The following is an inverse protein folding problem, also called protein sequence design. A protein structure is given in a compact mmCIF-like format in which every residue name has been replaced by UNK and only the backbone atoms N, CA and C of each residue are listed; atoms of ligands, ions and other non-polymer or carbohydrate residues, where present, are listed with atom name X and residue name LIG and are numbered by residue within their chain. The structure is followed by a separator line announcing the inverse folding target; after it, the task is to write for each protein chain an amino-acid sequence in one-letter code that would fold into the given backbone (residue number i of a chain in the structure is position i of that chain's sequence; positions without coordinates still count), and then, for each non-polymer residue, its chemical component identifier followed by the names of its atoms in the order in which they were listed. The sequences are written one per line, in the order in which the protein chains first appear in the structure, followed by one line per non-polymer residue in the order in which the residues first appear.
data_IF_151779176866
#
_entry.id   IF_151779176866
#
_cell.length_a   1.000
_cell.length_b   1.000
_cell.length_c   1.000
_cell.angle_alpha   90.00
_cell.angle_beta   90.00
_cell.angle_gamma   90.00
#
_symmetry.space_group_name_H-M   'P 1'
#
loop_
_entity.id
_entity.type
_entity.pdbx_description
1 polymer ?
#
# COMPACT_ATOMS: atom_id res chain seq x y z
N UNK A 1 15.43 5.79 -38.37
CA UNK A 1 14.41 4.30 -38.01
C UNK A 1 13.80 4.82 -37.32
N UNK A 2 12.65 4.95 -36.58
CA UNK A 2 11.89 5.29 -35.39
C UNK A 2 12.64 4.30 -34.64
N UNK A 3 12.87 4.01 -33.47
CA UNK A 3 13.43 3.12 -32.35
C UNK A 3 12.17 3.45 -31.78
N UNK A 4 11.20 1.84 -31.52
CA UNK A 4 10.42 1.23 -30.65
C UNK A 4 11.26 1.49 -29.42
N UNK A 5 10.14 2.12 -28.18
CA UNK A 5 10.62 1.51 -27.05
C UNK A 5 9.34 0.66 -26.44
N UNK A 6 9.69 -0.21 -25.60
CA UNK A 6 9.24 -1.54 -24.93
C UNK A 6 9.44 -1.07 -22.94
N UNK A 7 7.92 -1.27 -22.63
CA UNK A 7 8.39 -0.49 -20.86
C UNK A 7 9.04 -1.83 -20.41
N UNK A 8 10.08 -1.74 -19.76
CA UNK A 8 11.02 -2.60 -18.94
C UNK A 8 10.60 -2.56 -17.48
N UNK A 9 9.84 -1.41 -17.03
CA UNK A 9 9.93 -1.38 -15.82
C UNK A 9 9.19 0.18 -15.33
N UNK A 10 8.42 0.28 -14.13
CA UNK A 10 7.89 1.53 -13.50
C UNK A 10 7.51 1.68 -12.66
N UNK A 11 8.00 2.29 -11.39
CA UNK A 11 7.90 2.74 -10.35
C UNK A 11 7.34 4.11 -9.73
N UNK A 12 6.09 3.66 -9.41
CA UNK A 12 5.79 4.90 -8.80
C UNK A 12 6.56 5.68 -8.02
N UNK A 13 6.67 7.22 -7.38
CA UNK A 13 7.14 8.21 -6.77
C UNK A 13 6.54 7.44 -5.38
N UNK A 14 7.64 7.15 -4.23
CA UNK A 14 7.44 7.45 -3.41
C UNK A 14 7.24 8.46 -2.46
N UNK A 15 7.54 9.91 -2.38
CA UNK A 15 7.60 10.72 -1.89
C UNK A 15 6.32 11.92 -2.50
N UNK A 16 5.68 12.62 -1.96
CA UNK A 16 5.16 14.07 -2.23
C UNK A 16 6.02 15.21 -2.10
N UNK A 17 5.85 16.17 -2.53
CA UNK A 17 6.63 17.23 -2.23
C UNK A 17 5.46 18.81 -1.68
N UNK A 18 5.32 19.00 -0.30
CA UNK A 18 4.64 19.44 0.37
C UNK A 18 4.24 20.81 -0.24
N UNK A 19 2.95 21.18 -0.61
CA UNK A 19 2.73 22.60 -1.05
C UNK A 19 3.40 23.46 -2.93
N UNK A 20 4.29 21.76 -3.20
CA UNK A 20 4.81 22.20 -4.32
C UNK A 20 3.88 22.34 -5.65
N UNK A 21 3.72 23.01 -6.63
CA UNK A 21 3.38 23.11 -7.67
C UNK A 21 3.57 21.99 -8.53
N UNK A 22 4.34 21.34 -8.23
CA UNK A 22 4.81 20.23 -9.08
C UNK A 22 4.77 18.96 -8.55
N UNK A 23 4.13 17.32 -8.93
CA UNK A 23 4.31 16.52 -8.43
C UNK A 23 5.05 15.41 -9.43
N UNK A 24 6.27 14.84 -9.06
CA UNK A 24 6.78 13.68 -9.39
C UNK A 24 5.77 12.03 -9.44
N UNK A 25 5.50 12.02 -10.58
CA UNK A 25 4.40 10.45 -10.35
C UNK A 25 5.33 9.14 -10.50
N UNK A 26 6.34 9.10 -11.33
CA UNK A 26 6.78 7.92 -11.58
C UNK A 26 7.95 7.83 -12.26
N UNK A 27 8.82 6.92 -12.66
CA UNK A 27 9.87 6.41 -13.12
C UNK A 27 9.75 5.56 -14.07
N UNK A 28 10.11 4.91 -15.61
CA UNK A 28 9.68 4.73 -16.73
C UNK A 28 10.90 4.14 -17.19
N UNK A 29 11.62 3.17 -17.22
CA UNK A 29 12.26 2.37 -17.49
C UNK A 29 12.05 2.07 -19.00
N UNK A 30 12.26 2.31 -20.42
CA UNK A 30 12.25 1.80 -21.78
C UNK A 30 12.84 1.21 -22.39
N UNK A 31 13.26 -0.08 -22.89
CA UNK A 31 14.29 -0.67 -23.50
C UNK A 31 14.01 -0.54 -25.33
N UNK A 32 15.06 0.14 -26.20
CA UNK A 32 15.07 0.47 -27.49
C UNK A 32 15.27 -1.52 -28.16
N UNK A 33 13.75 -1.41 -28.74
CA UNK A 33 13.84 -2.54 -29.53
C UNK A 33 14.92 -2.91 -30.50
N UNK A 34 15.68 -2.01 -30.99
CA UNK A 34 16.71 -2.27 -32.20
C UNK A 34 18.08 -1.90 -31.42
N UNK A 35 18.30 -0.68 -30.41
CA UNK A 35 19.64 -0.73 -30.20
C UNK A 35 19.89 -1.85 -28.53
N UNK A 36 18.69 -2.12 -28.00
CA UNK A 36 19.07 -2.45 -26.70
C UNK A 36 19.16 -2.12 -25.47
N UNK A 37 19.01 -0.46 -25.55
CA UNK A 37 19.61 0.41 -24.83
C UNK A 37 18.67 0.48 -23.79
N UNK A 38 18.51 1.14 -22.42
CA UNK A 38 17.57 1.38 -21.38
C UNK A 38 17.48 3.05 -21.40
N UNK A 39 16.39 3.82 -22.07
CA UNK A 39 15.88 4.91 -21.68
C UNK A 39 15.08 5.18 -20.45
N UNK A 40 15.30 6.23 -19.53
CA UNK A 40 14.99 6.87 -18.47
C UNK A 40 14.10 7.93 -18.44
N UNK A 41 12.81 7.48 -18.79
CA UNK A 41 11.55 9.16 -18.61
C UNK A 41 11.17 8.71 -17.29
N UNK A 42 11.12 9.82 -17.13
CA UNK A 42 10.70 10.80 -15.51
C UNK A 42 9.48 11.25 -16.09
N UNK A 43 7.78 11.26 -14.81
CA UNK A 43 6.69 11.71 -15.81
C UNK A 43 6.47 12.34 -14.00
N UNK A 44 5.88 13.91 -14.38
CA UNK A 44 5.37 14.45 -13.28
C UNK A 44 4.02 15.12 -14.02
N UNK A 45 3.50 15.43 -12.90
CA UNK A 45 1.98 15.88 -12.68
C UNK A 45 2.12 17.81 -12.58
N UNK A 46 1.97 18.99 -13.42
CA UNK A 46 0.73 19.98 -12.97
C UNK A 46 0.07 19.90 -11.56
N UNK A 47 0.34 20.36 -10.63
CA UNK A 47 -0.45 20.46 -9.43
C UNK A 47 -1.31 21.64 -8.90
N UNK A 48 -0.39 22.62 -9.46
CA UNK A 48 -0.54 23.94 -9.43
C UNK A 48 -1.98 24.43 -10.25
N UNK A 49 -2.00 26.11 -9.85
CA UNK A 49 -3.03 26.61 -10.38
C UNK A 49 -2.62 27.33 -11.32
N UNK A 50 -1.82 27.35 -12.09
CA UNK A 50 -1.36 27.91 -13.50
C UNK A 50 -0.40 27.03 -14.44
N UNK A 51 -0.21 27.27 -15.45
CA UNK A 51 0.45 26.84 -16.47
C UNK A 51 1.71 26.66 -16.14
N UNK A 52 2.06 25.64 -16.55
CA UNK A 52 3.82 25.39 -16.38
C UNK A 52 4.41 25.34 -17.65
N UNK A 53 5.57 26.40 -17.11
CA UNK A 53 6.02 25.98 -18.65
C UNK A 53 7.87 25.79 -18.73
N UNK A 54 8.03 25.24 -17.71
CA UNK A 54 8.99 24.72 -17.58
C UNK A 54 9.72 24.16 -16.04
N UNK A 55 10.72 23.22 -15.86
CA UNK A 55 11.45 22.11 -14.95
C UNK A 55 12.49 22.23 -14.92
N UNK A 56 12.92 22.23 -13.94
CA UNK A 56 14.43 22.09 -13.58
C UNK A 56 14.73 20.79 -12.72
N UNK A 57 15.01 19.48 -12.88
CA UNK A 57 15.23 18.24 -11.88
C UNK A 57 16.91 18.05 -11.89
N UNK A 58 17.26 17.48 -10.63
CA UNK A 58 18.56 17.20 -10.65
C UNK A 58 17.93 15.84 -10.57
N UNK A 59 18.75 14.26 -11.87
CA UNK A 59 18.62 13.07 -11.26
C UNK A 59 19.98 12.25 -11.31
N UNK A 60 19.91 10.97 -10.80
CA UNK A 60 20.98 10.41 -10.57
C UNK A 60 20.37 9.13 -10.80
N UNK A 61 20.63 8.13 -11.92
CA UNK A 61 20.77 7.26 -12.42
C UNK A 61 22.09 6.02 -11.65
N UNK A 62 21.65 4.52 -11.14
CA UNK A 62 22.33 3.46 -10.48
C UNK A 62 22.03 2.29 -10.72
N UNK A 63 23.23 1.63 -11.08
CA UNK A 63 23.21 -0.30 -11.70
C UNK A 63 22.42 -0.44 -10.49
N UNK A 64 22.15 -2.14 -10.65
CA UNK A 64 22.10 -2.94 -9.28
C UNK A 64 22.99 -3.13 -8.27
N UNK A 65 24.13 -2.52 -8.51
CA UNK A 65 25.71 -1.85 -7.44
C UNK A 65 25.53 -1.05 -6.93
N UNK A 66 24.53 -0.14 -7.28
CA UNK A 66 24.42 0.89 -7.07
C UNK A 66 25.21 2.31 -6.85
N UNK A 67 26.23 1.35 -8.01
CA UNK A 67 27.39 2.58 -8.43
C UNK A 67 26.32 3.42 -9.58
N UNK A 68 26.82 4.96 -9.48
CA UNK A 68 26.52 6.44 -10.30
C UNK A 68 26.48 5.90 -11.94
N UNK A 69 25.48 5.84 -12.27
CA UNK A 69 25.70 5.60 -13.99
C UNK A 69 25.53 6.92 -14.52
N UNK A 70 24.96 7.80 -14.21
CA UNK A 70 24.76 9.45 -14.28
C UNK A 70 24.21 10.15 -12.94
N UNK A 71 24.68 11.28 -13.28
CA UNK A 71 23.98 12.29 -11.87
C UNK A 71 24.31 13.57 -12.96
N UNK A 72 23.03 14.19 -13.08
CA UNK A 72 23.09 15.40 -14.11
C UNK A 72 21.77 16.24 -13.73
N UNK A 73 21.53 17.65 -14.51
CA UNK A 73 20.17 18.13 -14.30
C UNK A 73 19.62 17.83 -15.28
N UNK A 74 18.32 17.87 -15.88
CA UNK A 74 17.79 17.69 -17.24
C UNK A 74 16.39 18.89 -16.96
N UNK A 75 16.62 19.31 -18.12
CA UNK A 75 15.56 20.90 -18.50
C UNK A 75 14.48 20.35 -19.52
N UNK A 76 13.47 20.64 -18.70
CA UNK A 76 12.56 20.58 -19.40
C UNK A 76 11.60 21.92 -19.63
N UNK A 77 11.96 22.45 -21.24
CA UNK A 77 11.52 23.51 -21.82
C UNK A 77 10.43 23.33 -22.45
N UNK A 78 10.06 25.04 -22.32
CA UNK A 78 8.74 25.01 -23.32
C UNK A 78 7.54 24.42 -23.39
N UNK A 79 7.11 24.14 -22.23
CA UNK A 79 6.57 22.64 -21.72
C UNK A 79 4.76 24.04 -21.86
N UNK A 80 3.99 23.18 -22.17
CA UNK A 80 2.59 23.60 -22.09
C UNK A 80 1.44 22.91 -21.04
N UNK A 81 1.87 22.57 -19.89
CA UNK A 81 1.35 21.73 -19.04
C UNK A 81 0.53 22.56 -18.32
N UNK A 82 -1.15 22.40 -18.39
CA UNK A 82 -2.14 23.06 -17.99
C UNK A 82 -2.04 22.28 -16.43
N UNK A 83 -3.05 22.78 -15.11
CA UNK A 83 -2.99 22.32 -13.96
C UNK A 83 -4.15 21.12 -14.43
N UNK A 84 -3.48 19.71 -13.89
CA UNK A 84 -4.14 18.21 -13.92
C UNK A 84 -2.75 17.37 -14.90
N UNK A 85 -2.47 18.29 -15.96
CA UNK A 85 -1.96 17.50 -17.02
C UNK A 85 -0.72 17.03 -16.55
N UNK A 86 -0.35 15.37 -17.11
CA UNK A 86 1.17 14.76 -16.73
C UNK A 86 1.97 15.27 -17.97
N UNK A 87 3.29 15.29 -17.99
CA UNK A 87 4.78 15.71 -18.59
C UNK A 87 5.53 15.06 -18.41
N UNK A 88 6.62 14.39 -19.52
CA UNK A 88 8.07 14.37 -19.13
C UNK A 88 7.85 12.80 -19.94
N UNK A 89 6.61 11.51 -19.71
CA UNK A 89 6.97 10.04 -19.76
C UNK A 89 7.72 9.89 -21.40
N UNK A 90 7.26 10.68 -22.31
CA UNK A 90 7.96 10.78 -23.34
C UNK A 90 9.46 11.01 -23.80
N UNK A 91 10.11 12.03 -22.62
CA UNK A 91 11.32 12.56 -22.73
C UNK A 91 12.48 11.62 -21.96
N UNK A 92 12.91 11.05 -22.56
CA UNK A 92 14.17 10.36 -21.87
C UNK A 92 15.34 10.79 -20.90
N UNK A 93 15.41 11.36 -20.27
CA UNK A 93 16.48 12.33 -19.26
C UNK A 93 17.84 11.73 -19.48
N UNK A 94 18.16 10.13 -19.66
CA UNK A 94 19.31 9.52 -19.89
C UNK A 94 18.89 7.92 -20.53
N UNK A 95 20.04 7.95 -21.62
CA UNK A 95 19.89 6.80 -22.45
C UNK A 95 21.44 5.94 -21.96
N UNK A 96 21.48 4.74 -21.83
CA UNK A 96 22.33 3.89 -21.45
C UNK A 96 22.51 2.63 -21.89
N UNK A 97 23.34 2.08 -22.44
CA UNK A 97 23.62 0.69 -22.76
C UNK A 97 23.96 -0.47 -21.94
N UNK A 98 24.03 0.03 -20.18
CA UNK A 98 24.37 -0.09 -19.53
C UNK A 98 22.56 0.01 -18.05
N UNK A 99 22.04 -1.60 -17.64
CA UNK A 99 21.03 -1.53 -17.29
C UNK A 99 21.11 -0.66 -15.69
N UNK A 100 20.07 0.08 -15.88
CA UNK A 100 19.61 1.03 -14.60
C UNK A 100 19.02 0.54 -13.95
N UNK A 101 18.46 0.26 -12.56
CA UNK A 101 18.29 -0.40 -11.87
C UNK A 101 17.25 0.65 -10.60
N UNK A 102 17.65 2.02 -10.30
CA UNK A 102 17.28 2.96 -9.71
C UNK A 102 17.43 4.08 -10.10
N UNK A 103 16.23 5.26 -9.61
CA UNK A 103 16.38 6.18 -10.16
C UNK A 103 16.42 7.18 -8.65
N UNK A 104 16.72 8.35 -8.45
CA UNK A 104 17.00 9.33 -7.51
C UNK A 104 16.45 10.74 -8.23
N UNK A 105 15.39 11.27 -8.13
CA UNK A 105 15.17 13.03 -8.48
C UNK A 105 14.84 14.01 -7.54
N UNK A 106 15.48 14.95 -7.73
CA UNK A 106 15.33 16.43 -6.84
C UNK A 106 14.43 17.41 -8.09
N UNK A 107 13.77 17.37 -7.55
CA UNK A 107 13.25 18.85 -8.32
C UNK A 107 13.91 20.33 -7.87
N UNK A 108 13.98 20.93 -8.60
CA UNK A 108 15.28 22.09 -8.34
C UNK A 108 13.98 23.41 -8.73
N UNK A 109 13.68 23.87 -9.90
CA UNK A 109 12.69 24.81 -10.13
C UNK A 109 11.89 24.48 -10.81
N UNK A 110 10.74 25.31 -10.86
CA UNK A 110 9.52 25.67 -12.03
C UNK A 110 9.71 26.77 -12.63
N UNK A 111 9.33 26.84 -13.58
CA UNK A 111 9.05 27.92 -14.24
C UNK A 111 6.82 28.16 -14.66
N UNK A 112 6.68 28.95 -13.71
CA UNK A 112 5.20 29.37 -14.11
C UNK A 112 4.70 30.84 -14.43
N UNK A 113 3.87 30.85 -15.86
CA UNK A 113 3.73 31.99 -16.51
C UNK A 113 5.45 32.72 -16.51
N UNK A 114 6.33 32.21 -16.49
CA UNK A 114 7.73 32.84 -16.65
C UNK A 114 8.30 33.37 -15.38
N UNK A 115 7.39 32.95 -14.45
CA UNK A 115 8.11 33.32 -12.72
C UNK A 115 8.77 31.80 -12.90
N UNK A 116 9.91 31.79 -11.97
CA UNK A 116 10.67 30.89 -11.36
C UNK A 116 10.94 30.70 -9.99
N UNK A 117 10.10 29.88 -9.40
CA UNK A 117 9.57 29.01 -8.10
C UNK A 117 10.81 28.21 -7.91
N UNK A 118 11.36 28.10 -6.70
CA UNK A 118 12.39 27.36 -5.95
C UNK A 118 12.01 25.89 -4.98
N UNK A 119 11.65 24.71 -5.61
CA UNK A 119 10.88 23.68 -5.44
C UNK A 119 11.55 22.99 -4.58
N UNK A 120 13.01 23.44 -3.95
CA UNK A 120 13.75 22.62 -3.03
C UNK A 120 13.23 23.10 -1.88
N UNK A 121 13.18 24.24 -1.55
CA UNK A 121 12.13 24.99 -0.04
C UNK A 121 10.98 24.52 0.29
N UNK A 122 10.31 22.94 -0.35
CA UNK A 122 9.61 22.83 -0.51
C UNK A 122 9.88 21.00 0.63
N UNK A 123 8.75 20.95 1.79
CA UNK A 123 8.97 19.53 2.14
C UNK A 123 8.83 18.12 1.74
N UNK A 124 9.98 17.28 1.41
CA UNK A 124 9.63 15.79 0.94
C UNK A 124 8.74 15.57 2.03
N UNK A 125 7.76 14.36 1.78
CA UNK A 125 7.02 13.27 2.69
C UNK A 125 6.83 12.54 2.17
N UNK A 126 7.51 11.20 2.70
CA UNK A 126 7.30 10.09 2.25
C UNK A 126 5.40 9.45 2.34
N UNK A 127 5.32 9.00 1.31
CA UNK A 127 4.00 8.44 0.77
C UNK A 127 4.20 6.89 1.12
N UNK A 128 3.21 6.46 1.72
CA UNK A 128 2.94 5.09 2.13
C UNK A 128 2.53 4.30 1.02
N UNK A 129 2.67 3.54 1.12
CA UNK A 129 2.45 1.70 0.08
C UNK A 129 0.83 2.20 -0.22
N UNK A 130 0.37 2.08 -1.32
CA UNK A 130 -1.00 2.06 -1.76
C UNK A 130 -1.58 0.26 -1.17
N UNK A 131 -2.94 0.18 -0.36
CA UNK A 131 -2.91 -1.11 -0.07
C UNK A 131 -3.73 -1.66 -1.12
N UNK A 132 -3.22 -3.17 -1.65
CA UNK A 132 -3.70 -4.05 -3.27
C UNK A 132 -4.97 -4.31 -2.28
N UNK A 133 -5.84 -4.64 -3.02
CA UNK A 133 -7.16 -5.56 -2.91
C UNK A 133 -6.63 -7.06 -3.08
N UNK A 134 -7.47 -7.89 -2.40
CA UNK A 134 -7.94 -9.09 -2.65
C UNK A 134 -8.18 -9.49 -4.79
N UNK A 135 -7.56 -10.47 -5.10
CA UNK A 135 -7.53 -10.77 -6.33
C UNK A 135 -9.16 -10.90 -6.55
N UNK A 136 -10.30 -11.28 -6.19
CA UNK A 136 -11.55 -11.77 -6.48
C UNK A 136 -12.40 -10.28 -6.16
N UNK A 137 -11.98 -9.26 -5.25
CA UNK A 137 -12.60 -8.03 -4.64
C UNK A 137 -11.86 -6.89 -6.33
N UNK A 138 -11.05 -7.00 -6.51
CA UNK A 138 -10.18 -6.27 -7.50
C UNK A 138 -11.41 -6.60 -8.70
N UNK A 139 -10.97 -7.74 -9.25
CA UNK A 139 -12.21 -8.25 -10.21
C UNK A 139 -13.02 -7.69 -10.69
N UNK A 140 -14.58 -8.27 -9.17
CA UNK A 140 -15.34 -7.74 -9.34
C UNK A 140 -15.43 -5.81 -9.88
N UNK A 141 -14.55 -5.33 -8.70
CA UNK A 141 -14.42 -3.60 -8.87
C UNK A 141 -14.52 -3.06 -10.41
N UNK A 142 -13.34 -3.76 -11.05
CA UNK A 142 -13.09 -3.72 -12.23
C UNK A 142 -14.30 -3.91 -13.04
N UNK A 143 -14.92 -4.82 -12.97
CA UNK A 143 -16.26 -5.51 -14.09
C UNK A 143 -17.17 -4.19 -13.86
N UNK A 144 -17.65 -3.67 -12.60
CA UNK A 144 -18.96 -3.04 -11.75
C UNK A 144 -18.08 -1.71 -12.73
N UNK A 145 -17.46 -0.88 -12.59
CA UNK A 145 -16.79 0.38 -12.82
C UNK A 145 -16.63 0.33 -14.55
N UNK A 146 -15.84 -1.02 -15.01
CA UNK A 146 -15.35 -0.74 -16.18
C UNK A 146 -14.15 -0.52 -16.41
N UNK A 147 -13.30 -0.23 -15.05
CA UNK A 147 -11.97 0.21 -15.37
C UNK A 147 -11.07 -1.25 -14.75
N UNK A 148 -10.11 -1.64 -15.57
CA UNK A 148 -9.27 -2.59 -15.39
C UNK A 148 -8.11 -2.45 -14.72
N UNK A 149 -8.13 -0.98 -14.78
CA UNK A 149 -6.60 -0.35 -13.72
C UNK A 149 -7.24 -0.16 -11.93
N UNK A 150 -8.33 -0.28 -11.65
CA UNK A 150 -8.33 -0.38 -10.58
C UNK A 150 -8.25 -2.01 -9.42
N UNK A 151 -6.80 -1.77 -8.72
CA UNK A 151 -6.32 -2.91 -8.00
C UNK A 151 -6.14 -2.21 -6.54
N UNK A 152 -6.47 -1.38 -6.03
CA UNK A 152 -6.11 -0.87 -4.85
C UNK A 152 -7.30 -0.17 -4.23
N UNK A 153 -7.19 -0.31 -2.57
CA UNK A 153 -8.38 0.18 -1.76
C UNK A 153 -7.85 1.68 -1.95
N UNK A 154 -8.92 2.49 -2.32
CA UNK A 154 -8.99 4.24 -1.88
C UNK A 154 -8.84 4.30 -0.64
N UNK A 155 -7.77 5.15 -0.40
CA UNK A 155 -7.11 5.90 1.11
C UNK A 155 -7.32 7.34 1.50
N UNK A 156 -7.85 7.66 1.85
CA UNK A 156 -7.71 9.29 2.21
C UNK A 156 -6.42 9.56 2.86
N UNK A 157 -5.35 10.58 2.76
CA UNK A 157 -4.34 11.21 4.05
C UNK A 157 -4.77 12.56 4.09
N UNK A 158 -3.75 13.08 5.18
CA UNK A 158 -3.74 14.65 5.09
C UNK A 158 -3.21 15.40 4.37
N UNK A 159 -2.31 14.62 3.33
CA UNK A 159 -1.75 15.48 2.61
C UNK A 159 -2.59 15.20 0.65
N UNK A 160 -3.61 14.19 1.04
CA UNK A 160 -4.59 14.25 -0.21
C UNK A 160 -5.01 12.71 -0.56
N UNK A 161 -5.14 12.44 -1.80
CA UNK A 161 -6.08 10.86 -1.37
C UNK A 161 -5.33 9.49 -2.84
N UNK A 162 -5.10 8.44 -2.07
CA UNK A 162 -5.30 7.33 -3.54
C UNK A 162 -6.23 7.04 -4.11
N UNK A 163 -6.14 6.80 -5.33
CA UNK A 163 -6.93 5.91 -6.34
C UNK A 163 -7.10 5.03 -6.12
N UNK A 164 -8.35 3.75 -6.94
CA UNK A 164 -8.09 2.62 -6.91
C UNK A 164 -7.07 2.08 -7.92
N UNK A 165 -6.67 3.00 -8.77
CA UNK A 165 -5.05 2.65 -9.40
C UNK A 165 -4.26 2.59 -9.17
N UNK A 166 -4.23 3.14 -7.54
CA UNK A 166 -2.36 3.73 -6.96
C UNK A 166 -1.93 4.98 -6.98
N UNK A 167 -2.77 5.82 -8.05
CA UNK A 167 -2.29 7.17 -8.47
C UNK A 167 -2.12 7.82 -6.68
N UNK A 168 -1.44 8.56 -7.03
CA UNK A 168 -1.60 9.31 -5.73
C UNK A 168 -2.42 11.21 -5.94
N UNK A 169 -3.07 11.68 -5.36
CA UNK A 169 -3.62 13.00 -5.82
C UNK A 169 -3.57 13.85 -4.41
N UNK A 170 -2.41 15.04 -4.59
CA UNK A 170 -2.25 15.45 -3.76
C UNK A 170 -3.37 16.73 -3.40
N UNK A 171 -3.42 16.98 -2.17
CA UNK A 171 -4.74 18.33 -2.22
C UNK A 171 -4.79 19.35 -2.58
N UNK A 172 -3.49 20.22 -3.56
CA UNK A 172 -3.15 21.18 -4.10
C UNK A 172 -3.46 21.04 -5.56
N UNK A 173 -4.47 19.58 -5.87
CA UNK A 173 -4.52 19.27 -7.51
C UNK A 173 -6.22 19.43 -7.23
N UNK A 174 -6.60 20.21 -6.03
CA UNK A 174 -8.49 19.75 -5.83
C UNK A 174 -8.76 19.41 -6.93
N UNK A 175 -8.82 17.73 -6.89
CA UNK A 175 -9.30 17.15 -8.08
C UNK A 175 -10.37 15.81 -7.04
N UNK A 176 -11.38 15.27 -8.48
CA UNK A 176 -12.22 14.22 -7.51
C UNK A 176 -12.31 13.54 -8.55
N UNK A 177 -11.75 13.65 -9.80
CA UNK A 177 -11.47 12.29 -10.54
C UNK A 177 -9.99 12.52 -11.10
N UNK A 178 -9.49 11.12 -10.78
CA UNK A 178 -8.22 10.34 -11.17
C UNK A 178 -7.71 10.58 -12.89
N UNK A 179 -6.76 11.48 -12.57
CA UNK A 179 -6.08 11.90 -14.14
C UNK A 179 -5.42 10.22 -14.86
N UNK A 180 -5.47 9.64 -14.07
CA UNK A 180 -4.41 8.59 -14.43
C UNK A 180 -5.61 7.42 -15.48
N UNK A 181 -6.56 6.87 -14.48
CA UNK A 181 -7.75 6.05 -14.64
C UNK A 181 -8.88 6.76 -14.91
N UNK A 182 -9.18 7.93 -14.90
CA UNK A 182 -10.46 8.41 -15.43
C UNK A 182 -11.31 8.20 -14.15
N UNK A 183 -11.24 7.40 -13.02
CA UNK A 183 -12.02 6.89 -11.72
C UNK A 183 -12.41 7.98 -10.79
N UNK A 184 -13.62 8.37 -10.60
CA UNK A 184 -14.40 9.22 -9.70
C UNK A 184 -13.60 8.72 -8.40
N UNK A 185 -13.75 9.77 -7.75
CA UNK A 185 -13.33 9.13 -5.91
C UNK A 185 -14.24 8.60 -5.34
N UNK A 186 -15.54 9.50 -5.65
CA UNK A 186 -16.78 9.14 -4.61
C UNK A 186 -17.42 7.78 -4.77
N UNK A 187 -17.55 7.66 -6.76
CA UNK A 187 -18.00 6.32 -7.32
C UNK A 187 -17.57 5.31 -6.94
N UNK A 188 -15.98 5.19 -6.92
CA UNK A 188 -15.27 4.49 -7.12
C UNK A 188 -15.49 3.14 -5.53
N UNK A 189 -15.42 4.77 -4.34
CA UNK A 189 -15.54 4.04 -2.96
C UNK A 189 -16.69 3.71 -2.60
N UNK A 190 -18.01 4.11 -3.14
CA UNK A 190 -18.90 3.66 -3.03
C UNK A 190 -19.48 2.14 -3.51
N UNK A 191 -19.31 2.18 -4.73
CA UNK A 191 -18.69 0.90 -5.52
C UNK A 191 -18.16 -0.08 -4.67
N UNK A 192 -17.06 0.12 -4.29
CA UNK A 192 -16.05 -0.93 -3.21
C UNK A 192 -16.42 -0.90 -2.10
N UNK A 193 -17.22 -0.18 -1.39
CA UNK A 193 -18.16 -0.41 0.07
C UNK A 193 -19.24 -1.53 -0.25
N UNK A 194 -20.05 -1.12 -1.82
CA UNK A 194 -21.26 -2.09 -2.08
C UNK A 194 -20.66 -3.79 -2.24
N UNK A 195 -19.37 -3.62 -2.61
CA UNK A 195 -18.64 -4.95 -2.96
C UNK A 195 -17.92 -5.75 -1.42
N UNK A 196 -17.18 -4.88 -0.72
CA UNK A 196 -16.95 -5.50 0.70
C UNK A 196 -18.22 -5.89 1.30
N UNK A 197 -19.42 -5.16 1.61
CA UNK A 197 -20.40 -5.50 2.09
C UNK A 197 -21.17 -6.61 1.89
N UNK A 198 -21.05 -7.57 0.35
CA UNK A 198 -21.74 -8.26 -0.11
C UNK A 198 -20.76 -9.21 0.11
N UNK A 199 -19.30 -9.27 0.42
CA UNK A 199 -18.67 -10.06 0.34
C UNK A 199 -18.19 -10.57 1.70
N UNK A 200 -18.34 -9.79 2.54
CA UNK A 200 -18.84 -10.01 4.11
C UNK A 200 -20.34 -10.50 4.06
N UNK A 201 -21.27 -10.53 3.86
CA UNK A 201 -22.39 -10.99 4.35
C UNK A 201 -22.43 -12.35 3.28
N UNK A 202 -21.93 -12.64 2.27
CA UNK A 202 -21.49 -13.93 1.94
C UNK A 202 -20.61 -14.95 2.50
N UNK A 203 -19.56 -14.41 3.25
CA UNK A 203 -19.03 -15.20 4.31
C UNK A 203 -19.55 -15.25 5.56
N UNK A 204 -20.27 -14.39 6.06
CA UNK A 204 -21.47 -14.70 7.07
C UNK A 204 -22.14 -16.18 6.99
N UNK A 205 -22.50 -15.89 5.59
CA UNK A 205 -23.81 -16.97 5.70
C UNK A 205 -23.00 -18.75 5.23
N UNK A 206 -21.89 -18.23 4.85
CA UNK A 206 -21.22 -19.89 4.55
C UNK A 206 -20.64 -20.01 5.84
N UNK A 207 -20.41 -19.00 7.13
CA UNK A 207 -19.61 -19.31 8.23
C UNK A 207 -21.06 -20.02 9.40
N UNK A 208 -22.29 -19.29 9.09
CA UNK A 208 -23.54 -20.00 9.59
C UNK A 208 -23.61 -21.38 9.10
N UNK A 209 -23.85 -21.87 7.58
CA UNK A 209 -23.52 -23.29 7.28
C UNK A 209 -23.15 -23.76 7.75
N UNK A 210 -22.00 -23.74 7.80
CA UNK A 210 -20.97 -24.63 8.26
C UNK A 210 -21.14 -24.88 9.70
N UNK A 211 -21.33 -23.70 11.13
CA UNK A 211 -21.95 -23.94 12.04
C UNK A 211 -23.44 -24.91 12.19
N UNK A 212 -24.22 -24.63 11.40
CA UNK A 212 -25.31 -25.42 11.00
C UNK A 212 -25.13 -26.97 11.35
N UNK A 213 -23.93 -27.23 9.68
CA UNK A 213 -23.87 -28.73 9.65
C UNK A 213 -22.67 -29.21 10.36
N UNK A 214 -22.24 -28.23 11.76
CA UNK A 214 -21.00 -28.57 12.89
C UNK A 214 -22.01 -29.49 13.97
N UNK A 215 -23.84 -28.42 14.03
CA UNK A 215 -24.23 -28.58 15.04
C UNK A 215 -25.05 -29.95 15.15
N UNK A 216 -25.14 -30.17 13.69
CA UNK A 216 -25.84 -31.21 13.32
C UNK A 216 -25.36 -32.71 13.75
N UNK A 217 -23.79 -32.72 13.32
CA UNK A 217 -22.98 -33.30 13.86
C UNK A 217 -22.01 -33.36 15.31
N UNK A 218 -23.44 -33.20 16.32
CA UNK A 218 -23.20 -33.55 17.86
C UNK A 218 -22.82 -34.80 17.90
N UNK A 219 -21.86 -35.41 18.48
CA UNK A 219 -21.38 -37.22 18.76
C UNK A 219 -22.85 -37.46 19.15
N UNK A 220 -23.42 -38.45 19.02
CA UNK A 220 -24.18 -38.94 19.71
C UNK A 220 -23.18 -39.81 20.33
N UNK A 221 -23.53 -39.67 22.01
CA UNK A 221 -22.28 -40.40 22.57
C UNK A 221 -23.28 -41.61 22.25
N UNK A 222 -22.61 -42.77 21.50
CA UNK A 222 -22.97 -44.11 21.01
C UNK A 222 -22.77 -44.64 23.35
N UNK A 223 -23.35 -45.01 23.73
CA UNK A 223 -23.27 -45.92 24.77
C UNK A 223 -22.72 -47.42 24.59
N UNK A 224 -21.35 -46.80 23.99
CA UNK A 224 -20.43 -48.30 23.69
C UNK A 224 -20.46 -49.09 25.13
N UNK A 225 -21.21 -50.18 25.19
CA UNK A 225 -21.29 -51.04 25.90
C UNK A 225 -20.05 -52.07 25.65
N UNK A 226 -19.04 -51.50 26.77
CA UNK A 226 -17.58 -52.59 26.20
C UNK A 226 -17.57 -54.28 25.73
N UNK A 227 -18.25 -54.58 25.89
CA UNK A 227 -18.40 -56.23 25.93
C UNK A 227 -18.88 -56.36 24.42
N UNK A 228 -19.37 -55.77 23.47
CA UNK A 228 -19.94 -55.77 22.38
C UNK A 228 -18.86 -55.95 21.18
N UNK A 229 -17.63 -54.55 21.55
CA UNK A 229 -16.29 -54.47 20.61
C UNK A 229 -15.74 -55.62 20.46
N UNK A 230 -15.33 -56.44 21.63
CA UNK A 230 -14.55 -57.58 21.86
C UNK A 230 -15.27 -58.44 20.45
N UNK A 231 -16.51 -59.15 20.86
CA UNK A 231 -16.75 -60.18 19.90
C UNK A 231 -16.92 -59.93 18.23
N UNK A 232 -16.94 -58.20 17.99
CA UNK A 232 -16.54 -58.02 16.09
C UNK A 232 -15.47 -58.03 15.68
N UNK A 233 -14.23 -57.88 17.09
CA UNK A 233 -13.02 -57.94 16.44
C UNK A 233 -12.19 -58.72 16.18
N UNK A 234 -13.00 -60.64 16.78
CA UNK A 234 -12.24 -61.49 16.90
C UNK A 234 -12.99 -62.15 15.17
N UNK A 235 -14.20 -61.46 15.18
CA UNK A 235 -14.87 -62.23 13.98
C UNK A 235 -13.65 -61.61 12.49
N UNK A 236 -13.52 -60.38 12.49
CA UNK A 236 -12.52 -59.80 11.25
C UNK A 236 -11.74 -60.26 11.06
N UNK A 237 -11.16 -61.29 11.82
CA UNK A 237 -9.27 -61.93 11.40
C UNK A 237 -9.23 -62.76 10.79
N UNK A 238 -10.72 -63.63 10.79
CA UNK A 238 -10.73 -64.88 9.92
C UNK A 238 -11.08 -65.02 8.32
N UNK A 239 -10.93 -63.64 7.82
CA UNK A 239 -11.46 -63.45 6.15
C UNK A 239 -10.75 -62.48 6.11
N UNK A 240 -9.60 -62.77 5.58
CA UNK A 240 -8.54 -62.05 4.93
C UNK A 240 -9.06 -63.11 3.32
N UNK A 241 -9.57 -62.84 2.16
CA UNK A 241 -9.94 -63.18 0.84
C UNK A 241 -10.26 -61.68 0.11
N UNK A 242 -9.24 -61.51 -1.32
CA UNK A 242 -9.66 -60.85 -2.03
C UNK A 242 -10.53 -59.51 -2.52
N UNK A 243 -10.18 -58.50 -2.62
CA UNK A 243 -10.16 -57.51 -3.62
C UNK A 243 -9.34 -56.43 -3.44
N UNK A 244 -8.28 -55.93 -4.32
CA UNK A 244 -7.60 -54.61 -4.32
C UNK A 244 -8.86 -53.82 -5.11
N UNK A 245 -8.53 -53.12 -4.65
CA UNK A 245 -8.90 -51.87 -5.34
C UNK A 245 -8.55 -50.11 -5.53
N UNK A 246 -7.33 -49.59 -6.26
CA UNK A 246 -6.81 -48.46 -6.11
C UNK A 246 -7.53 -47.33 -5.60
N UNK A 247 -7.82 -46.48 -4.74
CA UNK A 247 -7.99 -45.40 -4.76
C UNK A 247 -7.09 -44.06 -4.34
N UNK A 248 -6.79 -43.73 -5.23
CA UNK A 248 -6.21 -42.29 -5.42
C UNK A 248 -6.23 -41.08 -5.00
N UNK A 249 -6.27 -40.25 -3.91
CA UNK A 249 -6.56 -39.09 -3.60
C UNK A 249 -5.42 -38.04 -3.59
N UNK A 250 -5.55 -37.87 -4.56
CA UNK A 250 -4.90 -36.65 -5.78
C UNK A 250 -5.63 -35.47 -6.15
N UNK A 251 -6.89 -35.46 -5.86
CA UNK A 251 -7.28 -34.12 -6.78
C UNK A 251 -8.33 -32.86 -5.78
N UNK A 252 -7.74 -32.79 -5.22
CA UNK A 252 -8.50 -31.66 -4.24
C UNK A 252 -7.92 -30.14 -3.60
N UNK A 253 -7.55 -29.58 -4.28
CA UNK A 253 -6.58 -28.14 -3.90
C UNK A 253 -7.28 -26.86 -4.68
N UNK A 254 -8.38 -26.87 -4.42
CA UNK A 254 -9.37 -25.33 -4.43
C UNK A 254 -9.65 -24.38 -3.34
N UNK A 255 -9.62 -25.30 -2.60
CA UNK A 255 -10.66 -25.01 -1.32
C UNK A 255 -9.84 -24.28 -0.72
N UNK A 256 -8.88 -24.53 -0.26
CA UNK A 256 -7.27 -23.25 0.67
C UNK A 256 -6.92 -21.86 0.37
N UNK A 257 -7.12 -22.12 -1.07
CA UNK A 257 -6.92 -20.91 -1.82
C UNK A 257 -7.87 -19.92 -1.65
N UNK A 258 -9.15 -20.48 -1.72
CA UNK A 258 -10.44 -19.30 -1.64
C UNK A 258 -10.94 -19.53 0.11
N UNK A 259 -10.27 -20.18 0.65
CA UNK A 259 -10.53 -19.53 2.45
C UNK A 259 -9.13 -18.85 2.85
N UNK A 260 -8.12 -18.78 2.60
CA UNK A 260 -7.03 -17.71 2.30
C UNK A 260 -6.85 -16.59 1.96
N UNK A 261 -8.07 -16.43 0.31
CA UNK A 261 -8.78 -15.44 -0.18
C UNK A 261 -9.76 -14.46 0.86
N UNK A 262 -10.56 -15.51 1.42
CA UNK A 262 -11.72 -15.16 2.28
C UNK A 262 -11.22 -14.62 3.41
N UNK A 263 -9.78 -15.13 3.98
CA UNK A 263 -9.13 -14.46 5.55
C UNK A 263 -8.83 -13.06 4.96
N UNK A 264 -8.13 -13.08 3.26
CA UNK A 264 -7.45 -12.07 3.78
C UNK A 264 -8.67 -10.72 3.54
N UNK A 265 -9.63 -10.92 3.08
CA UNK A 265 -11.15 -10.25 2.68
C UNK A 265 -11.57 -9.96 3.89
N UNK A 266 -11.56 -10.77 5.07
CA UNK A 266 -12.07 -10.90 6.26
C UNK A 266 -11.08 -9.37 7.30
N UNK A 267 -10.13 -9.74 6.83
CA UNK A 267 -8.78 -8.39 7.34
C UNK A 267 -9.14 -7.24 6.85
N UNK A 268 -9.56 -6.70 5.68
CA UNK A 268 -9.84 -5.59 5.20
C UNK A 268 -11.27 -5.02 5.31
N UNK A 269 -12.22 -5.49 6.21
CA UNK A 269 -13.53 -5.52 6.93
C UNK A 269 -13.22 -4.76 7.96
N UNK A 270 -13.47 -3.33 8.56
CA UNK A 270 -13.02 -2.40 10.17
C UNK A 270 -14.63 -3.13 10.23
N UNK A 271 -14.25 -3.41 11.85
CA UNK A 271 -15.29 -3.68 13.06
C UNK A 271 -16.22 -2.23 13.45
N UNK A 272 -16.77 -1.44 12.15
CA UNK A 272 -17.56 -0.41 12.76
C UNK A 272 -18.26 0.38 11.10
N UNK A 273 -18.10 1.60 11.27
CA UNK A 273 -18.77 2.37 10.11
C UNK A 273 -17.60 3.24 9.45
N UNK A 274 -17.28 3.32 8.44
CA UNK A 274 -15.55 3.48 7.83
C UNK A 274 -15.90 4.99 7.88
N UNK A 275 -16.46 5.52 8.42
CA UNK A 275 -16.75 7.38 7.96
C UNK A 275 -17.58 7.66 9.18
N UNK A 276 -16.96 7.90 10.44
CA UNK A 276 -18.19 9.24 11.07
C UNK A 276 -18.54 10.45 10.33
N UNK A 277 -19.88 10.20 10.42
CA UNK A 277 -20.47 11.41 9.43
C UNK A 277 -20.31 12.89 10.72
N UNK A 278 -18.99 13.51 10.50
CA UNK A 278 -19.17 14.73 11.09
C UNK A 278 -20.15 15.70 10.71
N UNK A 279 -21.40 15.59 10.35
CA UNK A 279 -22.08 16.56 10.46
C UNK A 279 -22.66 16.97 11.77
N UNK A 280 -22.18 18.42 12.36
CA UNK A 280 -22.14 18.95 13.50
C UNK A 280 -22.17 20.92 12.97
N UNK A 281 -23.18 21.43 12.19
CA UNK A 281 -23.81 22.70 12.03
C UNK A 281 -24.01 23.24 13.30
N UNK A 282 -22.54 23.94 13.76
CA UNK A 282 -23.19 25.17 14.54
C UNK A 282 -22.43 26.56 14.54
N UNK A 283 -22.91 27.37 14.23
CA UNK A 283 -23.48 28.60 14.03
C UNK A 283 -21.94 29.66 14.34
N UNK A 284 -21.97 30.55 13.43
CA UNK A 284 -20.91 32.08 13.67
C UNK A 284 -21.77 32.44 15.24
N UNK A 285 -19.87 33.30 15.68
CA UNK A 285 -19.98 34.67 16.04
C UNK A 285 -18.91 35.30 16.20
N UNK A 286 -19.30 36.35 15.01
CA UNK A 286 -18.22 37.64 15.23
C UNK A 286 -17.61 38.03 16.42
N UNK A 287 -16.57 38.63 16.64
CA UNK A 287 -16.29 40.07 17.46
C UNK A 287 -14.93 40.28 16.64
N UNK A 288 -15.93 41.53 16.10
CA UNK A 288 -14.78 42.92 15.30
C UNK A 288 -15.01 43.46 16.81
N UNK A 289 -13.81 43.58 17.37
CA UNK A 289 -13.17 44.59 18.71
C UNK A 289 -11.72 45.49 18.56
N UNK A 290 -12.15 46.44 17.33
CA UNK A 290 -10.87 47.97 17.78
C UNK A 290 -10.26 48.19 17.82
N UNK A 291 -8.69 48.47 17.31
CA UNK A 291 -8.06 49.78 16.98
C UNK A 291 -6.86 49.67 18.22
N UNK A 292 -5.82 49.94 18.09
CA UNK A 292 -4.81 50.70 18.96
C UNK A 292 -3.59 50.53 18.26
N UNK A 293 -3.53 51.60 17.46
CA UNK A 293 -2.02 52.03 17.21
C UNK A 293 -1.54 52.16 18.73
N UNK A 294 0.26 51.83 18.59
CA UNK A 294 1.60 52.56 19.11
C UNK A 294 2.49 52.20 19.07
N UNK A 295 3.14 52.92 18.49
CA UNK A 295 4.58 53.46 18.34
C UNK A 295 5.64 53.29 19.40
N UNK A 296 6.82 53.01 18.84
CA UNK A 296 8.15 52.95 19.85
C UNK A 296 8.51 53.04 20.79
N UNK A 297 9.15 52.49 21.40
CA UNK A 297 10.60 53.04 21.76
C UNK A 297 11.34 51.66 22.28
N UNK A 298 12.87 51.60 21.91
CA UNK A 298 14.22 51.33 22.32
C UNK A 298 14.77 50.61 23.20
N UNK A 299 15.33 49.76 23.24
CA UNK A 299 16.81 49.74 23.73
C UNK A 299 16.78 48.55 25.18
N UNK A 300 17.60 47.98 24.59
CA UNK A 300 18.87 47.10 25.69
C UNK A 300 18.46 46.12 26.31
N UNK A 301 19.48 44.75 26.37
CA UNK A 301 20.25 44.18 26.80
C UNK A 301 20.76 43.11 26.55
N UNK A 302 22.02 42.50 25.56
CA UNK A 302 22.76 41.52 25.74
C UNK A 302 22.36 39.72 26.15
N UNK A 303 22.88 38.99 25.12
CA UNK A 303 23.04 37.89 25.43
C UNK A 303 23.94 36.80 24.54
N UNK A 304 25.07 36.77 23.92
CA UNK A 304 25.47 36.22 23.01
C UNK A 304 25.87 34.66 24.09
N UNK A 305 25.73 33.58 23.97
CA UNK A 305 25.82 32.30 24.22
C UNK A 305 25.47 31.38 23.07
N UNK A 306 26.89 31.41 22.56
CA UNK A 306 27.17 29.78 22.01
C UNK A 306 27.04 28.99 22.98
N UNK A 307 26.07 27.59 22.95
CA UNK A 307 26.23 26.55 24.23
C UNK A 307 25.98 25.23 23.11
N UNK A 308 26.60 24.62 22.72
CA UNK A 308 26.88 23.25 23.27
C UNK A 308 25.92 22.11 23.47
N UNK A 309 26.04 21.26 23.21
CA UNK A 309 24.95 19.70 22.93
C UNK A 309 25.16 19.54 23.99
N UNK A 310 23.76 19.56 24.47
CA UNK A 310 23.35 18.87 25.62
C UNK A 310 22.79 17.35 25.39
N UNK A 311 23.64 16.15 25.44
CA UNK A 311 23.16 15.02 25.97
C UNK A 311 21.83 14.90 26.78
N UNK A 312 20.32 15.01 26.50
CA UNK A 312 19.45 14.78 27.34
C UNK A 312 19.36 13.24 26.74
N UNK A 313 19.84 12.70 27.97
CA UNK A 313 19.31 11.04 28.35
C UNK A 313 17.99 10.88 28.84
N UNK A 314 16.65 11.83 27.98
CA UNK A 314 15.68 11.29 28.38
C UNK A 314 15.75 9.86 27.69
N UNK A 315 15.51 9.15 28.30
CA UNK A 315 15.17 7.19 28.09
C UNK A 315 13.47 7.81 28.14
N UNK A 316 13.24 7.64 26.87
CA UNK A 316 11.29 7.69 26.54
C UNK A 316 11.02 6.20 27.17
N UNK A 317 9.67 6.28 27.32
CA UNK A 317 8.79 5.23 28.34
C UNK A 317 8.79 4.54 26.77
N UNK A 318 9.16 4.24 25.81
CA UNK A 318 9.18 3.40 24.51
C UNK A 318 11.04 2.88 24.56
N UNK A 319 11.45 3.24 25.51
CA UNK A 319 12.91 2.22 25.54
C UNK A 319 12.44 1.20 26.87
N UNK A 320 11.56 1.63 27.73
CA UNK A 320 12.00 0.61 28.78
C UNK A 320 10.36 -0.44 28.49
N UNK A 321 9.59 0.03 27.33
CA UNK A 321 8.87 -1.25 26.63
C UNK A 321 9.85 -2.16 25.64
N UNK A 322 10.90 -1.46 25.10
CA UNK A 322 11.64 -2.26 24.02
C UNK A 322 12.53 -3.61 24.93
N UNK A 323 13.28 -2.87 26.18
CA UNK A 323 14.41 -3.52 26.83
C UNK A 323 13.47 -4.90 27.27
N UNK A 324 11.63 -4.60 27.74
CA UNK A 324 11.09 -5.65 28.23
C UNK A 324 10.66 -6.67 26.87
N UNK A 325 10.53 -6.09 26.04
CA UNK A 325 9.99 -6.69 25.00
C UNK A 325 11.45 -7.95 24.65
N UNK A 326 12.73 -7.42 24.52
CA UNK A 326 13.54 -8.34 24.00
C UNK A 326 14.22 -9.14 25.02
N UNK A 327 13.76 -9.26 26.24
CA UNK A 327 13.96 -10.27 27.59
C UNK A 327 12.64 -11.20 27.42
N UNK A 328 11.93 -11.04 26.75
CA UNK A 328 10.59 -12.10 26.64
C UNK A 328 10.62 -13.24 25.23
N UNK A 329 11.36 -12.22 24.44
CA UNK A 329 11.03 -12.96 22.87
C UNK A 329 12.16 -14.41 23.05
N UNK A 330 13.27 -14.35 23.60
CA UNK A 330 13.71 -15.95 23.94
C UNK A 330 12.82 -17.03 24.47
N UNK A 331 12.51 -17.03 26.05
CA UNK A 331 11.69 -17.89 26.21
C UNK A 331 10.36 -17.95 25.57
N UNK A 332 9.62 -17.67 25.04
CA UNK A 332 8.29 -17.55 24.44
C UNK A 332 8.69 -18.27 23.44
N UNK A 333 9.69 -17.82 22.86
CA UNK A 333 9.84 -18.89 21.26
C UNK A 333 10.26 -20.35 21.73
N UNK A 334 11.15 -20.27 22.74
CA UNK A 334 11.82 -21.87 23.09
C UNK A 334 10.54 -22.85 23.62
N UNK A 335 9.60 -22.09 24.39
CA UNK A 335 8.31 -22.47 24.84
C UNK A 335 7.51 -23.16 23.87
N UNK A 336 7.29 -22.53 22.57
CA UNK A 336 6.84 -22.56 21.62
C UNK A 336 7.19 -23.96 20.60
N UNK A 337 8.51 -23.69 20.49
CA UNK A 337 9.18 -24.71 19.38
C UNK A 337 8.75 -26.19 20.84
N UNK A 338 9.00 -25.93 22.01
CA UNK A 338 8.71 -27.43 22.92
C UNK A 338 7.54 -27.77 22.39
N UNK A 339 6.49 -26.88 22.48
CA UNK A 339 5.12 -27.70 22.56
C UNK A 339 4.63 -27.93 21.28
N UNK A 340 5.50 -27.48 19.94
CA UNK A 340 4.99 -28.04 18.67
C UNK A 340 6.35 -29.56 18.47
N UNK A 341 6.96 -29.59 19.05
CA UNK A 341 7.97 -31.18 19.79
C UNK A 341 6.51 -32.05 20.37
N UNK A 342 6.44 -31.53 21.02
CA UNK A 342 5.25 -32.72 22.18
C UNK A 342 3.86 -33.09 21.18
N UNK A 343 3.63 -31.90 20.59
CA UNK A 343 2.56 -32.08 19.97
C UNK A 343 2.68 -33.47 18.87
N UNK A 344 4.03 -32.97 17.89
CA UNK A 344 4.31 -33.81 16.96
C UNK A 344 5.06 -35.35 17.48
N UNK A 345 5.35 -35.27 18.68
CA UNK A 345 5.66 -36.96 19.58
C UNK A 345 4.34 -37.14 19.70
N UNK A 346 3.03 -36.59 19.86
CA UNK A 346 1.88 -37.52 20.87
C UNK A 346 0.88 -37.64 19.17
N UNK A 347 1.13 -36.56 18.53
CA UNK A 347 0.13 -37.42 17.05
C UNK A 347 1.54 -38.50 16.42
N UNK A 348 2.56 -38.49 16.87
CA UNK A 348 3.45 -39.43 15.84
C UNK A 348 2.89 -40.93 16.80
N UNK A 349 3.20 -40.71 17.89
CA UNK A 349 2.47 -42.20 19.26
C UNK A 349 0.99 -42.19 19.45
N UNK A 350 -0.16 -41.44 18.69
CA UNK A 350 -1.45 -42.20 18.62
C UNK A 350 -1.66 -42.49 16.91
N UNK A 351 -1.04 -42.39 15.75
CA UNK A 351 -1.33 -42.44 14.68
C UNK A 351 -0.10 -43.38 13.88
N UNK A 352 0.66 -43.67 14.64
CA UNK A 352 1.69 -44.98 14.25
C UNK A 352 1.73 -46.02 15.43
#
# INVERSE_FOLDING_TARGET
MDQNFSLMAQSRANYYTAGSPVQFVRVELLKGDVTGEVAVCLTFKNVGTEPLTGLVIHFKCKDAAGQVLCEDDFYYEQLEAQPGDLFGSDDAVYVSDTPVSSVEVEQDRAFLNGHGVDLRAYKRVRLQTPRVLPASIAKTLQQRTGNSLLTCVPQDTQYGWFCSCGAFHPNEENCVVCSECGGDRTGIKATLTQILEEARRAAERQQQEIRSVADNVAPQRAQSDPAATAAAAQAAIDQETDATATYDPRGYAPQEEEDAEMERVRRYAPKGRLFEDDEDDESTQMFDTEELDYDDEDDDRAGRKRGRYADDDETSEDDVMAERIIHWAPPITAIVCALIIAVSLIYHFVIA
#
